data_IF_153848630581
#
_entry.id   IF_153848630581
#
_cell.length_a   1.000
_cell.length_b   1.000
_cell.length_c   1.000
_cell.angle_alpha   90.00
_cell.angle_beta   90.00
_cell.angle_gamma   90.00
#
_symmetry.space_group_name_H-M   'P 1'
#
loop_
_entity.id
_entity.type
_entity.pdbx_description
1 polymer ?
#
# COMPACT_ATOMS: atom_id res chain seq x y z
N UNK A 1 -7.73 10.43 6.10
CA UNK A 1 -6.71 9.20 6.64
C UNK A 1 -5.83 8.98 5.24
N UNK A 2 -4.74 8.39 5.79
CA UNK A 2 -3.40 7.70 5.16
C UNK A 2 -4.09 6.66 5.08
N UNK A 3 -3.40 6.22 3.91
CA UNK A 3 -3.59 4.36 3.38
C UNK A 3 -2.09 4.07 2.60
N UNK A 4 -1.37 3.44 3.35
CA UNK A 4 0.06 3.74 2.40
C UNK A 4 -0.17 1.96 1.80
N UNK A 5 0.29 2.00 0.44
CA UNK A 5 0.10 1.09 -0.25
C UNK A 5 1.78 0.36 -0.27
N UNK A 6 1.98 -0.80 -0.11
CA UNK A 6 3.31 -1.48 -0.66
C UNK A 6 2.72 -1.93 -2.14
N UNK A 7 4.63 -1.67 -2.65
CA UNK A 7 4.43 -2.34 -4.24
C UNK A 7 3.95 -3.74 -4.66
N UNK A 8 4.19 -4.50 -3.65
CA UNK A 8 3.61 -6.09 -4.32
C UNK A 8 1.86 -6.24 -4.42
N UNK A 9 1.29 -4.92 -3.55
CA UNK A 9 0.10 -4.73 -3.42
C UNK A 9 -0.44 -4.03 -4.91
N UNK A 10 0.37 -3.16 -4.94
CA UNK A 10 -0.18 -2.63 -6.37
C UNK A 10 0.11 -3.20 -7.77
N UNK A 11 1.36 -4.18 -7.70
CA UNK A 11 1.54 -5.06 -9.07
C UNK A 11 0.24 -6.19 -9.01
N UNK A 12 -0.11 -6.16 -7.48
CA UNK A 12 -0.91 -7.44 -7.87
C UNK A 12 -2.36 -6.95 -8.26
N UNK A 13 -3.09 -5.64 -7.74
CA UNK A 13 -4.03 -5.26 -8.07
C UNK A 13 -4.46 -4.89 -9.73
N UNK A 14 -3.12 -4.70 -10.16
CA UNK A 14 -2.99 -4.24 -11.88
C UNK A 14 -2.67 -5.12 -12.27
N UNK A 15 -2.11 -6.55 -12.11
CA UNK A 15 -2.38 -8.10 -12.57
C UNK A 15 -3.61 -8.38 -12.51
N UNK A 16 -4.61 -8.46 -11.40
CA UNK A 16 -5.74 -9.39 -11.16
C UNK A 16 -7.09 -7.68 -11.78
N UNK A 17 -6.40 -6.32 -12.46
CA UNK A 17 -7.68 -5.84 -13.20
C UNK A 17 -8.32 -5.08 -11.90
N UNK A 18 -8.12 -4.87 -10.56
CA UNK A 18 -8.73 -4.47 -9.35
C UNK A 18 -8.49 -3.18 -9.12
N UNK A 19 -9.50 -2.20 -9.16
CA UNK A 19 -9.95 -0.69 -9.28
C UNK A 19 -9.59 -0.62 -7.56
N UNK A 20 -7.76 0.19 -7.39
CA UNK A 20 -7.56 0.11 -6.35
C UNK A 20 -8.36 0.94 -5.56
N UNK A 21 -8.52 2.39 -6.04
CA UNK A 21 -9.40 3.68 -5.20
C UNK A 21 -10.62 2.96 -5.02
N UNK A 22 -11.58 2.75 -5.59
CA UNK A 22 -12.83 2.43 -5.75
C UNK A 22 -13.07 0.87 -4.53
N UNK A 23 -12.02 -0.20 -4.62
CA UNK A 23 -11.88 -1.49 -3.59
C UNK A 23 -11.70 -0.72 -2.67
N UNK A 24 -10.74 0.57 -2.41
CA UNK A 24 -10.35 0.53 -1.28
C UNK A 24 -11.66 1.57 -0.49
N UNK A 25 -12.63 2.15 -1.35
CA UNK A 25 -13.35 3.11 -0.76
C UNK A 25 -14.41 1.83 -0.24
N UNK A 26 -14.77 0.98 -0.98
CA UNK A 26 -16.06 0.10 -0.88
C UNK A 26 -15.44 -0.37 0.43
N UNK A 27 -14.09 -0.52 0.86
CA UNK A 27 -13.69 -1.49 2.35
C UNK A 27 -13.64 -0.34 3.49
N UNK A 28 -13.38 0.55 3.17
CA UNK A 28 -13.53 2.09 4.08
C UNK A 28 -14.65 2.67 3.94
N UNK A 29 -15.82 3.13 4.77
CA UNK A 29 -16.55 3.62 5.35
C UNK A 29 -16.53 5.19 5.26
N UNK A 30 -15.04 5.48 5.14
CA UNK A 30 -14.23 7.01 5.58
C UNK A 30 -13.43 7.67 4.06
N UNK A 31 -13.57 9.01 4.19
CA UNK A 31 -12.43 9.77 3.68
C UNK A 31 -11.08 9.04 3.84
N UNK A 32 -10.17 8.86 2.47
CA UNK A 32 -8.95 8.11 2.75
C UNK A 32 -8.14 9.38 1.54
N UNK A 33 -6.30 9.10 1.42
CA UNK A 33 -5.45 9.45 0.26
C UNK A 33 -4.29 8.37 0.43
N UNK A 34 -4.41 7.78 -0.47
CA UNK A 34 -2.99 6.79 -1.01
C UNK A 34 -1.90 7.42 -1.12
N UNK A 35 -1.54 6.60 -0.54
CA UNK A 35 0.64 7.11 -0.64
C UNK A 35 1.56 5.88 -0.79
N UNK A 36 1.96 6.25 -0.78
CA UNK A 36 3.77 4.89 -1.19
C UNK A 36 4.51 5.77 -0.72
N UNK A 37 5.65 4.99 -0.66
CA UNK A 37 7.12 5.00 0.13
C UNK A 37 7.84 5.88 -1.17
N UNK A 38 9.09 6.43 -1.49
CA UNK A 38 9.79 6.68 -2.53
C UNK A 38 9.89 5.48 -2.95
N UNK A 39 10.46 4.73 -2.12
CA UNK A 39 11.28 3.55 -2.23
C UNK A 39 10.66 2.29 -3.28
N UNK A 40 9.54 2.71 -2.99
CA UNK A 40 8.27 2.00 -4.06
C UNK A 40 8.31 2.66 -5.34
N UNK A 41 7.99 3.98 -5.31
CA UNK A 41 8.38 4.69 -6.73
C UNK A 41 9.57 3.81 -7.61
N UNK A 42 10.38 3.71 -6.77
CA UNK A 42 11.93 3.50 -7.58
C UNK A 42 11.78 1.66 -7.82
N UNK A 43 11.30 0.99 -7.35
CA UNK A 43 10.94 -0.39 -7.74
C UNK A 43 10.03 -0.69 -8.80
N UNK A 44 8.87 0.01 -8.66
CA UNK A 44 8.00 0.07 -10.08
C UNK A 44 8.40 0.31 -11.00
N UNK A 45 9.63 1.65 -10.76
CA UNK A 45 10.27 2.25 -11.98
C UNK A 45 11.24 1.46 -12.71
N UNK A 46 12.07 0.68 -11.81
CA UNK A 46 12.92 -0.51 -12.22
C UNK A 46 12.24 -1.74 -12.57
N UNK A 47 10.94 -2.27 -12.27
CA UNK A 47 10.34 -2.85 -13.03
C UNK A 47 9.62 -2.56 -14.67
N UNK A 48 9.70 -0.94 -14.22
CA UNK A 48 9.28 -1.04 -15.74
C UNK A 48 7.68 -0.91 -16.52
N UNK A 49 7.38 -0.95 -15.35
CA UNK A 49 5.49 -1.37 -15.38
C UNK A 49 5.21 0.01 -15.77
N UNK A 50 4.70 0.55 -16.74
CA UNK A 50 3.87 2.14 -17.07
C UNK A 50 2.85 2.33 -16.90
N UNK A 51 2.02 1.11 -16.70
CA UNK A 51 0.61 1.16 -15.74
C UNK A 51 1.02 1.50 -14.80
N UNK A 52 1.41 0.92 -14.17
CA UNK A 52 1.80 0.93 -12.48
C UNK A 52 2.52 2.50 -12.34
N UNK A 53 3.59 2.91 -12.89
CA UNK A 53 3.59 4.33 -12.42
C UNK A 53 2.78 5.37 -12.86
N UNK A 54 1.73 5.19 -13.96
CA UNK A 54 0.88 6.30 -14.49
C UNK A 54 -0.37 6.07 -13.49
N UNK A 55 -0.68 4.96 -12.54
CA UNK A 55 -1.82 4.92 -11.16
C UNK A 55 -0.64 5.79 -10.20
N UNK A 56 0.15 5.19 -9.76
CA UNK A 56 0.88 6.02 -8.75
C UNK A 56 1.13 7.44 -8.34
N UNK A 57 1.25 7.66 -10.10
CA UNK A 57 1.60 9.33 -9.82
C UNK A 57 0.39 10.09 -9.20
N UNK A 58 -0.78 9.51 -9.07
CA UNK A 58 -2.01 10.63 -8.67
C UNK A 58 -1.60 10.12 -7.03
N UNK A 59 -0.99 9.31 -6.67
CA UNK A 59 -0.98 9.27 -5.03
C UNK A 59 -0.07 9.97 -4.23
N UNK A 60 0.25 9.93 -3.06
CA UNK A 60 1.19 11.03 -2.12
C UNK A 60 2.36 10.22 -2.01
N UNK A 61 3.64 10.85 -2.65
CA UNK A 61 4.84 10.04 -2.25
C UNK A 61 5.54 10.82 -1.07
N UNK A 62 5.62 9.15 0.15
CA UNK A 62 5.93 9.66 1.39
C UNK A 62 7.81 9.71 1.22
N UNK A 63 8.64 10.71 1.75
CA UNK A 63 9.56 10.42 1.53
C UNK A 63 10.78 9.87 2.46
N UNK A 64 11.30 8.89 2.48
CA UNK A 64 11.73 7.89 3.33
C UNK A 64 13.45 8.07 3.37
N UNK A 65 14.02 7.83 4.49
CA UNK A 65 15.63 7.28 4.17
C UNK A 65 15.64 5.98 3.46
N UNK A 66 16.77 6.32 2.62
CA UNK A 66 16.57 5.36 1.61
C UNK A 66 17.74 4.09 2.09
N UNK A 67 17.99 3.67 3.56
CA UNK A 67 18.76 3.53 3.77
C UNK A 67 18.47 1.77 4.74
N UNK A 68 16.89 1.45 4.50
CA UNK A 68 16.14 0.11 4.86
C UNK A 68 15.73 -0.61 3.98
N UNK A 69 15.32 -1.80 4.04
CA UNK A 69 14.07 -2.54 3.25
C UNK A 69 12.51 -1.49 3.05
N UNK A 70 11.82 -1.68 2.34
CA UNK A 70 10.11 -1.25 1.95
C UNK A 70 9.54 -1.42 3.31
N UNK A 71 9.76 -2.54 3.78
CA UNK A 71 8.62 -2.89 4.89
C UNK A 71 9.21 -2.59 6.61
N UNK A 72 10.39 -2.24 6.60
CA UNK A 72 10.51 -0.71 7.70
C UNK A 72 10.37 0.33 7.64
N UNK A 73 10.49 0.84 6.35
CA UNK A 73 10.50 2.28 6.10
C UNK A 73 8.90 2.28 6.63
N UNK A 74 7.77 1.52 5.72
CA UNK A 74 6.71 1.01 6.16
C UNK A 74 6.41 1.60 7.65
N UNK A 75 7.31 0.68 8.37
CA UNK A 75 6.92 0.53 9.97
C UNK A 75 7.20 1.75 10.80
N UNK A 76 8.48 2.12 10.15
CA UNK A 76 8.81 3.54 10.74
C UNK A 76 7.86 4.84 10.04
N UNK A 77 7.47 4.62 9.39
CA UNK A 77 6.41 5.96 8.68
C UNK A 77 5.33 6.09 9.78
N UNK A 78 4.43 4.52 9.68
CA UNK A 78 2.93 4.34 10.36
C UNK A 78 3.14 4.87 11.47
N UNK A 79 1.81 5.56 11.35
CA UNK A 79 1.24 5.86 12.93
C UNK A 79 -0.46 5.39 13.44
N UNK A 80 -0.98 5.63 14.49
CA UNK A 80 -2.20 4.83 14.79
C UNK A 80 -3.54 5.79 13.61
N UNK A 81 -3.09 6.36 13.01
CA UNK A 81 -4.28 6.72 11.59
C UNK A 81 -4.08 6.83 10.56
N UNK A 82 -2.79 5.50 10.19
CA UNK A 82 -2.64 5.29 8.90
C UNK A 82 -3.11 3.62 9.01
N UNK A 83 -3.74 3.30 7.68
CA UNK A 83 -3.82 1.99 7.14
C UNK A 83 -2.90 1.18 6.30
N UNK A 84 -2.16 0.57 6.27
CA UNK A 84 -1.53 -0.17 5.50
C UNK A 84 -2.03 -1.21 4.58
N UNK A 85 -2.14 -1.02 3.05
CA UNK A 85 -2.18 -2.38 1.73
C UNK A 85 -1.44 -2.88 1.44
N UNK A 86 -1.34 -4.31 2.05
CA UNK A 86 -0.12 -5.30 2.09
C UNK A 86 -1.00 -6.74 2.14
N UNK A 87 -0.25 -7.19 1.11
CA UNK A 87 -0.71 -8.77 0.93
C UNK A 87 0.45 -9.59 1.59
N UNK A 88 1.05 -9.29 2.02
CA UNK A 88 2.60 -9.94 3.21
C UNK A 88 2.09 -10.07 4.56
N UNK A 89 2.21 -11.81 4.87
CA UNK A 89 1.84 -11.88 6.42
C UNK A 89 2.94 -11.30 7.40
N UNK A 90 4.11 -11.10 6.87
CA UNK A 90 4.71 -11.46 8.36
C UNK A 90 4.91 -9.37 8.48
N UNK A 91 5.17 -8.77 7.16
CA UNK A 91 4.53 -7.16 7.49
C UNK A 91 3.22 -6.63 8.52
N UNK A 92 2.18 -7.90 7.98
CA UNK A 92 0.90 -7.62 8.91
C UNK A 92 0.93 -7.73 10.01
N UNK A 93 1.91 -8.87 10.46
CA UNK A 93 2.27 -9.23 12.00
C UNK A 93 2.70 -8.42 12.67
N UNK A 94 3.51 -7.28 12.04
CA UNK A 94 4.55 -6.40 12.86
C UNK A 94 3.70 -4.98 13.03
N UNK A 95 2.74 -5.15 11.80
CA UNK A 95 1.96 -3.57 11.78
C UNK A 95 0.80 -4.04 13.15
N UNK A 96 0.19 -5.26 12.82
CA UNK A 96 -1.06 -5.69 14.13
C UNK A 96 -0.29 -5.36 15.93
N UNK A 97 1.13 -5.81 15.47
CA UNK A 97 1.66 -5.53 16.99
C UNK A 97 1.58 -4.45 17.68
N UNK A 98 1.84 -3.24 16.69
CA UNK A 98 1.93 -1.72 16.35
C UNK A 98 0.43 -1.16 16.78
N UNK A 99 -0.40 -1.89 16.72
CA UNK A 99 -2.02 -1.71 16.28
C UNK A 99 -2.32 -0.72 15.48
N UNK A 100 -1.71 -0.78 14.29
CA UNK A 100 -1.88 -0.97 13.12
C UNK A 100 -2.79 -1.42 11.88
N UNK A 101 -3.92 -0.87 11.34
CA UNK A 101 -5.41 -1.99 10.71
C UNK A 101 -4.26 -1.89 9.45
N UNK A 102 -4.58 -3.11 8.57
CA UNK A 102 -4.26 -3.43 7.15
C UNK A 102 -5.22 -3.84 6.30
N UNK A 103 -5.30 -3.75 5.17
CA UNK A 103 -6.05 -3.70 4.07
C UNK A 103 -5.14 -4.98 2.89
N UNK A 104 -5.89 -6.10 2.96
CA UNK A 104 -5.47 -7.21 2.00
C UNK A 104 -6.51 -7.59 0.81
N UNK A 105 -5.90 -7.93 -0.18
CA UNK A 105 -6.49 -8.56 -1.61
C UNK A 105 -7.02 -9.95 -0.91
N UNK A 106 -8.62 -10.04 -1.04
CA UNK A 106 -8.95 -11.45 -0.91
C UNK A 106 -10.06 -12.18 -2.04
N UNK A 107 -9.38 -13.43 -2.51
CA UNK A 107 -10.18 -13.74 -3.64
C UNK A 107 -9.80 -13.79 -5.11
N UNK A 108 -8.86 -12.79 -5.37
CA UNK A 108 -8.21 -12.39 -6.03
C UNK A 108 -9.39 -11.20 -7.01
N UNK A 109 -10.31 -10.11 -6.11
CA UNK A 109 -11.01 -9.09 -6.59
C UNK A 109 -11.36 -8.89 -5.48
N UNK A 110 -11.65 -8.49 -4.38
CA UNK A 110 -11.84 -7.39 -3.33
C UNK A 110 -11.08 -7.35 -2.23
N UNK A 111 -10.64 -6.15 -1.67
CA UNK A 111 -10.03 -5.57 -0.30
C UNK A 111 -10.93 -5.48 0.54
N UNK A 112 -10.44 -5.94 1.33
CA UNK A 112 -11.19 -6.24 3.34
C UNK A 112 -9.64 -5.31 3.94
N UNK A 113 -10.77 -5.12 4.86
CA UNK A 113 -9.99 -4.54 6.33
C UNK A 113 -9.52 -5.55 7.18
N UNK A 114 -8.69 -5.90 7.93
CA UNK A 114 -8.09 -7.21 8.87
C UNK A 114 -6.99 -6.17 10.07
#
# INVERSE_FOLDING_TARGET
>A
MLVILDTNFIIYCITNKIDIQSSISDALDTNFELAIVDATLDELTKLGDKIALKIVKNFIEIKTKKDKIVDDLILDIVDKKTIVATNDLELRKKLKVKGIKTLVVRQKKYIKEI
#
